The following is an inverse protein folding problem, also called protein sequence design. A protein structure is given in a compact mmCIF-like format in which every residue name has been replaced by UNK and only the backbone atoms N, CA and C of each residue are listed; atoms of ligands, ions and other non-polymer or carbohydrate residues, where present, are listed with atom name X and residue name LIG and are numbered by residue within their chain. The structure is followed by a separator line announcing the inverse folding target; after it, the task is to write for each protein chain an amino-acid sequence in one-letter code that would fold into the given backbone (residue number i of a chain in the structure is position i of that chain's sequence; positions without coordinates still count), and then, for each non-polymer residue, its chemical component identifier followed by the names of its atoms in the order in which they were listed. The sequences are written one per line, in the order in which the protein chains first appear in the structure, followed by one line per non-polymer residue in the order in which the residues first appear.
data_IF_419978535180
#
_entry.id   IF_419978535180
#
_cell.length_a   1.000
_cell.length_b   1.000
_cell.length_c   1.000
_cell.angle_alpha   90.00
_cell.angle_beta   90.00
_cell.angle_gamma   90.00
#
_symmetry.space_group_name_H-M   'P 1'
#
loop_
_entity.id
_entity.type
_entity.pdbx_description
1 polymer ?
#
# COMPACT_ATOMS: atom_id res chain seq x y z
N UNK A 1 -3.10 -3.09 -9.12
CA UNK A 1 -3.42 -2.49 -7.48
C UNK A 1 -2.30 -1.51 -7.13
N UNK A 2 -1.29 -1.72 -7.18
CA UNK A 2 -0.27 -1.66 -6.64
C UNK A 2 0.32 0.42 -6.97
N UNK A 3 0.22 0.11 -8.14
CA UNK A 3 -0.16 1.26 -8.56
C UNK A 3 -1.02 1.91 -8.84
N UNK A 4 -2.50 1.43 -8.57
CA UNK A 4 -3.49 2.30 -8.26
C UNK A 4 -3.33 2.72 -6.65
N UNK A 5 -2.56 2.19 -5.81
CA UNK A 5 -2.06 2.61 -4.22
C UNK A 5 -1.27 3.85 -4.06
N UNK A 6 0.04 4.02 -5.11
CA UNK A 6 1.01 4.98 -5.31
C UNK A 6 -0.13 6.38 -6.09
N UNK A 7 -1.00 5.99 -6.80
CA UNK A 7 -1.56 7.17 -7.22
C UNK A 7 -2.40 7.53 -6.36
N UNK A 8 -3.38 6.86 -5.67
CA UNK A 8 -4.15 7.59 -4.48
C UNK A 8 -3.51 8.41 -3.89
N UNK A 9 -2.41 8.02 -3.21
CA UNK A 9 -1.36 9.23 -2.96
C UNK A 9 -1.11 10.46 -3.27
N UNK A 10 -0.69 10.23 -4.53
CA UNK A 10 -0.89 11.74 -5.24
C UNK A 10 -2.11 12.61 -5.31
N UNK A 11 -3.27 12.11 -5.33
CA UNK A 11 -4.48 12.35 -5.36
C UNK A 11 -4.74 12.86 -3.74
N UNK A 12 -4.53 12.51 -3.23
CA UNK A 12 -5.18 12.50 -1.64
C UNK A 12 -4.18 13.03 -0.56
N UNK A 13 -2.87 12.96 -1.02
CA UNK A 13 -1.92 13.50 0.01
C UNK A 13 -1.83 12.43 1.87
N UNK A 14 -2.80 11.29 1.39
CA UNK A 14 -2.78 10.32 2.50
C UNK A 14 -2.11 9.19 3.03
N UNK A 15 -1.07 8.99 3.55
CA UNK A 15 -0.05 7.95 4.00
C UNK A 15 -0.64 6.92 4.45
N UNK A 16 -1.90 6.81 4.53
CA UNK A 16 -2.84 6.04 5.30
C UNK A 16 -4.34 5.92 4.68
N UNK A 17 -4.71 4.97 3.98
CA UNK A 17 -6.33 5.38 3.54
C UNK A 17 -7.14 3.77 3.52
N UNK A 18 -8.15 3.63 3.79
CA UNK A 18 -8.92 2.25 3.41
C UNK A 18 -9.35 2.76 1.76
N UNK A 19 -9.57 1.43 1.29
CA UNK A 19 -9.85 1.77 -0.37
C UNK A 19 -11.18 0.62 -0.52
N UNK A 20 -12.16 1.03 -1.23
CA UNK A 20 -13.23 -0.14 -1.78
C UNK A 20 -12.68 -0.58 -3.35
N UNK A 21 -12.00 -1.36 -3.34
CA UNK A 21 -12.07 -1.94 -5.14
C UNK A 21 -12.66 -3.12 -5.37
N UNK A 22 -13.63 -3.19 -6.34
CA UNK A 22 -14.89 -4.06 -7.03
C UNK A 22 -13.46 -4.60 -8.28
N UNK A 23 -13.37 -6.04 -8.37
CA UNK A 23 -12.74 -6.59 -9.51
C UNK A 23 -13.98 -6.67 -10.73
N UNK A 24 -13.75 -5.94 -11.79
CA UNK A 24 -14.96 -6.22 -13.03
C UNK A 24 -14.32 -7.02 -13.86
N UNK A 25 -14.70 -8.13 -14.53
CA UNK A 25 -14.37 -9.00 -15.44
C UNK A 25 -13.44 -8.54 -16.67
N UNK A 26 -13.93 -7.48 -17.26
CA UNK A 26 -13.86 -6.69 -18.31
C UNK A 26 -12.70 -5.87 -17.91
N UNK A 27 -12.76 -4.57 -16.99
CA UNK A 27 -11.96 -3.72 -16.43
C UNK A 27 -11.29 -4.14 -15.76
N UNK A 28 -10.84 -5.44 -15.19
CA UNK A 28 -9.74 -5.18 -13.89
C UNK A 28 -10.68 -4.69 -12.48
N UNK A 29 -9.60 -4.14 -11.93
CA UNK A 29 -9.77 -3.84 -10.76
C UNK A 29 -10.21 -2.25 -10.83
N UNK A 30 -11.03 -2.02 -10.00
CA UNK A 30 -11.94 -0.62 -10.00
C UNK A 30 -12.31 -0.17 -8.77
N UNK A 31 -11.17 1.39 -8.54
CA UNK A 31 -11.58 1.73 -7.26
C UNK A 31 -13.03 2.67 -7.53
N UNK A 32 -13.69 2.50 -6.19
CA UNK A 32 -14.86 2.80 -5.66
C UNK A 32 -14.91 4.36 -5.15
N UNK A 33 -14.16 3.71 -3.79
CA UNK A 33 -13.74 4.79 -2.82
C UNK A 33 -12.78 5.22 -1.94
N UNK A 34 -11.84 6.15 -1.66
CA UNK A 34 -10.78 6.36 -0.51
C UNK A 34 -11.79 7.00 0.39
N UNK A 35 -11.13 6.07 1.67
CA UNK A 35 -11.47 6.68 2.98
C UNK A 35 -10.46 6.72 3.87
N UNK A 36 -9.92 7.85 4.40
CA UNK A 36 -9.23 8.46 4.94
C UNK A 36 -9.17 8.15 6.46
N UNK A 37 -10.69 7.72 7.21
CA UNK A 37 -10.54 6.77 8.45
C UNK A 37 -10.90 5.20 8.40
N UNK A 38 -9.99 4.77 7.81
CA UNK A 38 -10.32 3.06 8.14
C UNK A 38 -9.83 2.33 9.57
N UNK A 39 -10.92 1.83 9.66
CA UNK A 39 -10.76 1.40 11.49
C UNK A 39 -9.63 0.43 10.65
N UNK A 40 -8.92 -0.50 12.12
CA UNK A 40 -8.32 -1.13 11.84
C UNK A 40 -8.82 -2.52 11.42
N UNK A 41 -9.64 -3.16 12.02
CA UNK A 41 -10.33 -4.15 11.49
C UNK A 41 -10.60 -5.09 10.58
N UNK A 42 -10.43 -4.12 9.48
CA UNK A 42 -9.98 -5.14 8.38
C UNK A 42 -8.65 -5.77 8.43
N UNK A 43 -7.31 -5.52 8.82
CA UNK A 43 -6.21 -5.78 9.18
C UNK A 43 -6.29 -7.19 10.09
N UNK A 44 -7.27 -7.68 10.84
CA UNK A 44 -7.47 -8.92 11.55
C UNK A 44 -7.31 -9.73 10.40
N UNK A 45 -8.26 -10.07 9.35
CA UNK A 45 -8.39 -10.55 8.01
C UNK A 45 -7.44 -10.98 7.50
N UNK A 46 -6.01 -10.37 7.31
CA UNK A 46 -5.08 -10.84 6.73
C UNK A 46 -3.91 -11.35 7.72
N UNK A 47 -4.34 -11.54 9.17
CA UNK A 47 -3.65 -12.37 10.12
C UNK A 47 -2.41 -11.87 10.04
N UNK A 48 -1.73 -10.90 9.78
CA UNK A 48 -0.41 -10.11 9.53
C UNK A 48 -0.32 -9.17 10.16
N UNK A 49 0.71 -8.68 10.92
CA UNK A 49 0.52 -7.53 11.30
C UNK A 49 1.28 -6.49 10.12
N UNK A 50 0.59 -5.03 9.71
CA UNK A 50 1.51 -4.11 9.19
C UNK A 50 2.65 -3.02 9.97
N UNK A 51 2.52 -3.65 11.05
CA UNK A 51 4.16 -2.79 11.83
C UNK A 51 5.13 -2.70 11.38
N UNK A 52 5.74 -3.89 11.06
CA UNK A 52 6.97 -4.05 10.23
C UNK A 52 7.26 -2.98 9.02
N UNK A 53 6.16 -3.59 8.39
CA UNK A 53 5.83 -2.29 6.91
C UNK A 53 5.63 -1.42 7.01
N UNK A 54 5.09 -0.58 8.47
CA UNK A 54 4.66 0.49 8.28
C UNK A 54 6.15 1.76 8.55
N UNK A 55 6.79 0.67 9.64
CA UNK A 55 8.40 1.12 9.87
C UNK A 55 8.96 1.30 9.09
N UNK A 56 9.09 0.00 7.75
CA UNK A 56 10.10 0.33 6.64
C UNK A 56 10.08 1.47 5.67
N UNK A 57 8.77 1.70 5.34
CA UNK A 57 8.22 2.80 4.76
C UNK A 57 8.71 3.95 5.30
N UNK A 58 8.19 4.41 6.31
CA UNK A 58 8.22 5.55 7.14
C UNK A 58 10.16 6.14 7.58
N UNK A 59 10.94 5.37 6.93
CA UNK A 59 12.19 5.27 6.81
C UNK A 59 12.88 5.35 5.73
N UNK A 60 11.92 5.02 4.67
CA UNK A 60 12.42 5.36 3.40
C UNK A 60 12.40 6.66 3.16
N UNK A 61 13.71 7.04 2.05
CA UNK A 61 13.62 8.23 1.83
C UNK A 61 13.11 8.17 0.11
N UNK A 62 11.30 8.57 0.08
CA UNK A 62 10.87 8.78 -1.13
C UNK A 62 10.66 10.14 -1.98
N UNK A 63 11.58 10.81 -1.68
CA UNK A 63 11.77 12.34 -2.01
C UNK A 63 12.26 12.07 -3.35
N UNK A 64 11.26 13.05 -4.69
CA UNK A 64 11.29 12.76 -6.29
C UNK A 64 11.27 11.37 -6.68
N UNK A 65 10.92 10.42 -6.17
CA UNK A 65 10.48 9.15 -6.78
C UNK A 65 9.25 8.89 -7.27
N UNK A 66 8.92 8.66 -8.57
CA UNK A 66 7.89 8.25 -9.35
C UNK A 66 6.79 7.44 -8.65
N UNK A 67 5.81 7.38 -9.53
CA UNK A 67 4.80 6.08 -8.83
C UNK A 67 5.76 4.54 -9.32
N UNK A 68 6.37 4.79 -10.01
CA UNK A 68 6.68 3.26 -10.65
C UNK A 68 7.99 3.13 -9.58
N UNK A 69 8.61 4.17 -9.19
CA UNK A 69 10.04 3.99 -8.47
C UNK A 69 9.44 3.46 -6.80
N UNK A 70 7.73 3.79 -6.22
CA UNK A 70 7.16 3.81 -5.36
C UNK A 70 6.60 2.62 -5.19
N UNK A 71 6.08 2.16 -6.63
CA UNK A 71 6.17 0.32 -6.58
C UNK A 71 6.63 -0.54 -6.59
N UNK A 72 7.99 -0.02 -7.08
CA UNK A 72 8.47 -1.36 -6.71
C UNK A 72 9.86 -1.55 -5.27
N UNK A 73 9.86 -0.08 -4.85
CA UNK A 73 10.28 0.03 -3.19
C UNK A 73 9.53 -0.84 -2.16
N UNK A 74 8.08 -0.46 -2.53
CA UNK A 74 6.62 -1.47 -2.01
C UNK A 74 7.18 -3.09 -1.78
N UNK A 75 7.39 -3.15 -3.02
CA UNK A 75 7.70 -4.78 -3.33
C UNK A 75 8.95 -4.98 -2.79
N UNK A 76 9.89 -4.50 -3.03
CA UNK A 76 11.07 -4.70 -1.85
C UNK A 76 10.60 -5.15 -0.47
N UNK A 77 10.32 -4.43 -0.30
CA UNK A 77 10.14 -4.27 1.57
C UNK A 77 9.41 -5.49 1.99
N UNK A 78 8.01 -5.51 1.01
CA UNK A 78 7.45 -6.62 1.36
C UNK A 78 7.65 -8.10 0.98
N UNK A 79 9.15 -8.24 -0.16
CA UNK A 79 9.91 -9.71 -0.42
C UNK A 79 10.89 -9.54 1.20
N UNK A 80 11.33 -8.71 1.44
CA UNK A 80 12.27 -8.42 2.50
C UNK A 80 11.57 -8.77 3.86
N UNK A 81 10.45 -8.79 4.18
CA UNK A 81 9.79 -8.85 5.06
C UNK A 81 8.84 -10.49 5.09
N UNK A 82 8.90 -10.86 4.27
CA UNK A 82 8.29 -12.38 3.37
C UNK A 82 9.49 -13.38 4.25
N UNK A 83 10.92 -13.01 3.71
CA UNK A 83 11.93 -13.93 3.60
C UNK A 83 12.70 -13.64 4.06
N UNK A 84 12.43 -13.06 5.67
CA UNK A 84 13.08 -12.88 7.04
C UNK A 84 14.79 -12.61 6.52
N UNK A 85 15.09 -11.94 5.84
CA UNK A 85 16.07 -11.21 5.53
C UNK A 85 16.65 -9.69 6.12
N UNK A 86 15.33 -9.33 6.95
CA UNK A 86 15.28 -8.01 7.64
C UNK A 86 15.91 -8.24 8.84
N UNK A 87 17.28 -8.27 9.11
CA UNK A 87 18.34 -7.93 10.26
C UNK A 87 18.79 -6.63 9.67
#
# INVERSE_FOLDING_TARGET
MLVMAARAFDVTGLGYLGVDIVVDDQKGPLLLELNGRSGLAIQIANRFGMRSHIDCVLQAETTDMNVDDRVQLGRAIYNDLQTGVAG
#
